data_IF_467250057760
#
_entry.id   IF_467250057760
#
_cell.length_a   1.000
_cell.length_b   1.000
_cell.length_c   1.000
_cell.angle_alpha   90.00
_cell.angle_beta   90.00
_cell.angle_gamma   90.00
#
_symmetry.space_group_name_H-M   'P 1'
#
loop_
_entity.id
_entity.type
_entity.pdbx_description
1 polymer ?
#
# COMPACT_ATOMS: atom_id res chain seq x y z
N UNK A 1 10.91 4.41 -12.75
CA UNK A 1 10.82 5.51 -11.13
C UNK A 1 12.09 6.10 -11.31
N UNK A 2 12.62 7.42 -10.27
CA UNK A 2 13.86 7.99 -10.12
C UNK A 2 14.17 7.48 -8.61
N UNK A 3 13.17 7.38 -7.72
CA UNK A 3 14.23 6.34 -6.76
C UNK A 3 12.50 5.62 -5.98
N UNK A 4 12.78 4.61 -5.07
CA UNK A 4 11.89 3.82 -4.32
C UNK A 4 12.35 4.21 -2.74
N UNK A 5 11.29 3.88 -2.31
CA UNK A 5 10.60 3.92 -0.45
C UNK A 5 10.52 2.29 -0.26
N UNK A 6 11.04 2.18 0.58
CA UNK A 6 10.96 1.13 1.65
C UNK A 6 10.70 1.43 2.81
N UNK A 7 10.08 0.43 3.92
CA UNK A 7 10.18 0.17 5.14
C UNK A 7 11.12 0.06 6.01
N UNK A 8 11.65 -0.97 5.60
CA UNK A 8 12.69 -1.77 6.43
C UNK A 8 13.88 -2.05 5.17
N UNK A 9 15.13 -2.15 5.62
CA UNK A 9 16.47 -2.19 5.41
C UNK A 9 16.23 -3.61 4.03
N UNK A 10 15.67 -4.98 4.59
CA UNK A 10 15.65 -5.93 4.17
C UNK A 10 14.84 -5.53 3.09
N UNK A 11 13.89 -4.98 2.65
CA UNK A 11 13.11 -4.33 1.19
C UNK A 11 13.92 -3.77 0.74
N UNK A 12 15.02 -3.07 1.62
CA UNK A 12 15.63 -2.29 0.39
C UNK A 12 16.96 -3.34 0.09
N UNK A 13 17.30 -4.17 1.02
CA UNK A 13 17.92 -4.90 0.14
C UNK A 13 17.95 -5.70 -1.05
N UNK A 14 16.39 -6.23 -1.01
CA UNK A 14 15.95 -6.85 -2.24
C UNK A 14 16.20 -6.28 -3.44
N UNK A 15 15.49 -5.15 -3.35
CA UNK A 15 15.40 -4.34 -4.28
C UNK A 15 17.20 -4.06 -5.07
N UNK A 16 17.68 -3.92 -3.80
CA UNK A 16 19.59 -3.82 -4.32
C UNK A 16 19.56 -5.48 -5.04
N UNK A 17 19.32 -6.62 -4.54
CA UNK A 17 19.61 -7.45 -5.14
C UNK A 17 19.08 -8.26 -7.10
N UNK A 18 17.91 -6.79 -6.88
CA UNK A 18 17.23 -7.27 -8.49
C UNK A 18 18.25 -6.36 -9.53
N UNK A 19 19.44 -5.94 -8.53
CA UNK A 19 20.04 -4.92 -9.37
C UNK A 19 19.44 -3.60 -9.86
N UNK A 20 18.82 -3.10 -8.74
CA UNK A 20 18.41 -1.01 -8.93
C UNK A 20 19.52 -0.35 -8.73
N UNK A 21 20.11 0.04 -8.84
CA UNK A 21 21.35 1.51 -8.63
C UNK A 21 20.28 2.31 -8.37
N UNK A 22 18.69 2.89 -8.38
CA UNK A 22 18.65 4.05 -8.01
C UNK A 22 18.26 4.80 -6.35
N UNK A 23 18.26 5.48 -6.16
CA UNK A 23 18.30 5.79 -4.65
C UNK A 23 17.27 5.01 -4.07
N UNK A 24 17.38 5.07 -2.64
CA UNK A 24 16.30 3.90 -2.40
C UNK A 24 16.47 4.59 -0.28
N UNK A 25 14.69 5.21 -0.45
CA UNK A 25 14.45 5.88 1.03
C UNK A 25 13.45 5.10 2.46
N UNK A 26 14.50 4.57 3.12
CA UNK A 26 13.68 4.12 4.50
C UNK A 26 13.04 4.94 5.02
N UNK A 27 11.66 4.61 4.56
CA UNK A 27 10.57 5.45 5.44
C UNK A 27 10.03 5.54 6.81
N UNK A 28 10.65 4.42 7.50
CA UNK A 28 10.65 4.39 8.46
C UNK A 28 11.31 4.94 9.54
N UNK A 29 12.62 5.14 8.58
CA UNK A 29 14.02 5.65 9.20
C UNK A 29 14.58 4.16 9.90
N UNK A 30 16.06 4.20 10.77
CA UNK A 30 16.17 3.12 11.60
C UNK A 30 16.31 3.19 13.00
N UNK A 31 16.65 1.64 13.57
CA UNK A 31 16.05 1.53 15.00
C UNK A 31 17.25 1.58 15.98
N UNK A 32 18.39 1.85 15.01
CA UNK A 32 19.75 1.52 16.19
C UNK A 32 21.42 2.56 15.27
N UNK A 33 21.97 2.40 16.05
CA UNK A 33 23.07 2.83 15.61
C UNK A 33 23.92 2.00 14.02
N UNK A 34 23.23 0.36 14.94
CA UNK A 34 23.95 -0.59 13.90
C UNK A 34 23.17 -0.64 12.41
N UNK A 35 21.98 -0.32 12.65
CA UNK A 35 20.95 -0.02 10.95
C UNK A 35 21.61 1.11 10.15
N UNK A 36 21.95 1.98 11.35
CA UNK A 36 22.40 3.24 10.59
C UNK A 36 23.60 3.26 9.89
N UNK A 37 24.19 2.53 10.28
CA UNK A 37 25.85 1.65 9.75
C UNK A 37 25.93 0.81 9.01
N UNK A 38 24.57 0.03 8.44
CA UNK A 38 24.24 -1.13 7.79
C UNK A 38 23.42 0.04 6.17
N UNK A 39 22.37 1.08 6.82
CA UNK A 39 22.21 1.87 5.97
C UNK A 39 23.42 2.80 4.94
N UNK A 40 24.11 3.12 5.41
CA UNK A 40 25.53 4.12 4.88
C UNK A 40 26.18 2.62 3.82
N UNK A 41 26.40 1.95 4.33
CA UNK A 41 27.08 0.46 3.92
C UNK A 41 26.25 0.37 2.11
N UNK A 42 24.86 0.09 2.42
CA UNK A 42 23.98 -0.25 1.27
C UNK A 42 23.78 1.06 0.65
N UNK A 43 24.80 2.77 0.83
CA UNK A 43 24.08 3.55 -0.31
C UNK A 43 22.70 4.00 -0.08
N UNK A 44 21.93 3.90 1.42
CA UNK A 44 20.22 3.96 1.49
C UNK A 44 20.10 4.98 1.76
N UNK A 45 19.05 6.05 1.35
CA UNK A 45 18.52 6.94 2.44
C UNK A 45 17.71 6.87 3.30
N UNK A 46 17.49 7.66 4.99
CA UNK A 46 16.58 7.41 5.77
C UNK A 46 16.11 8.46 6.11
N UNK A 47 14.60 8.03 6.57
CA UNK A 47 14.10 9.16 7.29
C UNK A 47 14.02 9.06 8.52
N UNK A 48 14.37 10.62 9.25
CA UNK A 48 14.67 10.98 10.57
C UNK A 48 13.65 11.39 11.02
N UNK A 49 13.48 11.13 12.39
CA UNK A 49 11.77 11.47 13.10
C UNK A 49 12.08 11.80 14.72
N UNK A 50 13.29 11.11 15.23
CA UNK A 50 13.88 11.08 16.29
C UNK A 50 15.04 11.46 16.50
N UNK A 51 15.24 11.97 17.40
CA UNK A 51 16.54 12.32 18.16
C UNK A 51 17.59 11.81 18.04
N UNK A 52 17.46 10.39 18.87
CA UNK A 52 18.99 9.36 18.63
C UNK A 52 19.17 9.26 16.88
N UNK A 53 18.55 9.42 16.63
CA UNK A 53 18.77 9.03 14.65
C UNK A 53 19.16 10.12 13.96
N UNK A 54 18.94 11.32 14.55
CA UNK A 54 20.18 12.07 14.01
C UNK A 54 21.20 12.75 14.90
N UNK A 55 21.77 12.24 15.69
CA UNK A 55 23.27 11.78 16.74
C UNK A 55 23.98 10.85 15.95
N UNK A 56 22.74 9.30 15.38
CA UNK A 56 23.73 8.50 14.59
C UNK A 56 24.11 8.64 13.44
N UNK A 57 23.68 9.72 12.51
CA UNK A 57 23.67 10.84 11.52
C UNK A 57 24.97 11.22 11.85
N UNK A 58 24.84 11.97 12.46
CA UNK A 58 26.14 13.46 12.90
C UNK A 58 27.96 12.37 13.44
N UNK A 59 27.45 11.32 14.05
CA UNK A 59 28.33 10.46 14.47
C UNK A 59 28.96 9.70 13.21
N UNK A 60 28.73 9.91 12.12
CA UNK A 60 28.80 8.67 11.09
C UNK A 60 28.73 9.67 9.93
N UNK A 61 28.68 11.25 9.73
CA UNK A 61 28.70 12.34 8.34
C UNK A 61 29.39 11.96 7.41
N UNK A 62 30.74 11.72 8.07
CA UNK A 62 32.04 11.96 6.33
C UNK A 62 31.72 10.68 6.16
N UNK A 63 30.85 9.69 6.52
CA UNK A 63 30.57 8.43 5.43
C UNK A 63 29.45 8.77 4.58
N UNK A 64 28.48 9.39 5.05
CA UNK A 64 27.66 9.21 5.05
C UNK A 64 27.34 10.64 3.84
N UNK A 65 27.84 11.85 4.18
CA UNK A 65 28.22 12.90 3.19
C UNK A 65 29.00 12.16 1.82
N UNK A 66 29.86 12.00 2.54
CA UNK A 66 30.68 10.75 1.22
C UNK A 66 30.00 10.72 -0.19
N UNK A 67 28.98 9.95 0.21
CA UNK A 67 27.68 9.03 -0.39
C UNK A 67 26.44 9.93 -1.44
N UNK A 68 27.05 11.09 -0.96
CA UNK A 68 25.16 12.10 -1.13
C UNK A 68 24.43 11.68 -0.71
N UNK A 69 24.42 10.84 0.18
CA UNK A 69 22.59 10.23 0.40
C UNK A 69 22.08 11.93 0.88
N UNK A 70 21.03 11.75 1.04
CA UNK A 70 19.78 12.80 1.60
C UNK A 70 19.12 12.18 2.84
N UNK A 71 19.12 13.23 3.79
CA UNK A 71 18.13 12.91 5.16
C UNK A 71 17.16 13.55 4.93
N UNK A 72 16.12 12.72 5.08
CA UNK A 72 14.64 12.62 4.94
C UNK A 72 13.97 13.20 6.24
N UNK A 73 14.11 14.73 6.57
CA UNK A 73 13.63 14.87 7.89
C UNK A 73 11.78 15.25 8.00
N UNK A 74 11.20 14.60 9.07
CA UNK A 74 10.25 14.09 8.75
C UNK A 74 9.39 15.11 9.78
N UNK A 75 8.36 16.09 9.46
CA UNK A 75 7.29 16.68 10.18
C UNK A 75 6.32 16.08 10.82
N UNK A 76 6.00 16.28 11.75
CA UNK A 76 4.80 15.50 12.33
C UNK A 76 4.06 16.80 12.57
N UNK A 77 2.90 17.09 11.20
CA UNK A 77 2.21 18.11 10.95
C UNK A 77 0.86 18.08 11.14
N UNK A 78 0.62 16.83 12.14
CA UNK A 78 -1.07 16.42 12.52
C UNK A 78 -1.22 14.97 12.64
N UNK A 79 -0.70 14.22 11.68
CA UNK A 79 -1.00 12.89 11.88
C UNK A 79 -0.55 12.02 13.09
N UNK A 80 0.17 12.68 14.07
CA UNK A 80 0.64 12.28 15.34
C UNK A 80 1.49 10.71 15.06
N UNK A 81 1.75 10.52 14.08
CA UNK A 81 2.32 9.17 13.87
C UNK A 81 4.19 8.82 14.16
N UNK A 82 5.34 9.68 13.30
CA UNK A 82 5.92 9.99 12.91
C UNK A 82 6.45 11.38 13.18
N UNK A 83 7.53 11.78 13.54
CA UNK A 83 8.34 13.31 12.84
C UNK A 83 8.27 14.01 14.19
N UNK A 84 9.28 15.42 13.91
CA UNK A 84 9.30 16.17 15.37
C UNK A 84 8.59 17.05 14.46
N UNK A 85 8.05 17.79 15.87
CA UNK A 85 7.46 19.24 15.98
C UNK A 85 7.75 20.24 15.13
N UNK A 86 6.95 21.21 15.06
CA UNK A 86 7.22 22.15 14.04
C UNK A 86 7.84 23.10 15.03
N UNK A 87 8.08 23.26 16.03
CA UNK A 87 8.77 24.33 17.02
C UNK A 87 10.52 23.59 16.94
N UNK A 88 10.57 22.32 16.67
CA UNK A 88 11.93 21.58 17.31
C UNK A 88 12.65 21.59 15.74
N UNK A 89 11.90 20.84 14.59
CA UNK A 89 12.37 20.49 13.45
C UNK A 89 13.10 21.68 12.42
N UNK A 90 12.91 22.41 12.63
CA UNK A 90 13.53 23.76 12.20
C UNK A 90 15.06 23.86 12.97
N UNK A 91 15.28 23.63 14.12
CA UNK A 91 16.61 23.52 14.66
C UNK A 91 17.54 22.13 14.12
N UNK A 92 16.55 21.53 14.40
CA UNK A 92 16.92 19.77 13.75
C UNK A 92 17.44 19.78 11.99
N UNK A 93 16.55 20.53 11.30
CA UNK A 93 17.44 20.70 10.08
C UNK A 93 18.56 21.67 9.53
N UNK A 94 18.11 22.64 10.76
CA UNK A 94 19.95 23.60 10.40
C UNK A 94 21.01 22.65 11.09
N UNK A 95 20.74 22.13 12.50
CA UNK A 95 22.18 21.16 13.14
C UNK A 95 22.63 20.38 11.75
N UNK A 96 21.49 19.47 11.33
CA UNK A 96 22.04 18.06 9.91
C UNK A 96 22.89 19.15 8.93
N UNK A 97 22.19 20.31 8.81
CA UNK A 97 22.65 21.42 7.41
C UNK A 97 23.98 21.76 8.14
N UNK A 98 24.27 22.41 9.09
CA UNK A 98 25.56 22.72 9.74
C UNK A 98 26.81 21.49 9.52
N UNK A 99 26.08 20.17 9.46
CA UNK A 99 27.36 19.06 9.66
C UNK A 99 26.83 18.52 7.93
N UNK A 100 27.06 19.60 7.22
CA UNK A 100 27.09 19.44 5.87
C UNK A 100 25.79 18.14 4.88
N UNK A 101 24.95 18.02 5.50
CA UNK A 101 24.00 16.78 5.47
C UNK A 101 22.90 17.75 4.77
N UNK A 102 22.23 17.04 3.05
CA UNK A 102 21.36 17.67 2.44
C UNK A 102 20.19 16.94 2.78
N UNK A 103 19.20 18.02 3.37
CA UNK A 103 18.16 17.91 4.14
C UNK A 103 16.82 17.60 2.93
N UNK A 104 15.99 16.64 2.87
CA UNK A 104 14.80 16.63 2.32
C UNK A 104 13.75 17.00 3.77
N UNK A 105 12.70 17.58 3.54
CA UNK A 105 11.95 18.20 4.20
C UNK A 105 10.33 17.27 3.81
N UNK A 106 9.91 16.66 5.03
CA UNK A 106 9.04 15.77 4.71
C UNK A 106 8.11 15.61 5.55
N UNK A 107 6.77 15.49 4.94
CA UNK A 107 5.41 15.15 6.16
C UNK A 107 4.50 13.65 5.41
N UNK A 108 3.12 13.48 6.43
CA UNK A 108 2.85 12.48 5.19
C UNK A 108 0.90 13.24 5.97
N UNK A 109 -0.12 13.00 4.62
CA UNK A 109 -1.10 13.77 4.87
C UNK A 109 -2.23 12.51 5.70
N UNK A 110 -2.52 12.87 6.68
CA UNK A 110 -3.62 12.16 7.66
C UNK A 110 -4.97 11.51 6.85
N UNK A 111 -5.64 12.66 5.99
CA UNK A 111 -6.97 12.39 5.25
C UNK A 111 -6.71 12.96 3.81
N UNK A 112 -6.08 13.13 3.15
CA UNK A 112 -5.78 14.04 1.21
C UNK A 112 -7.12 13.06 1.01
N UNK A 113 -7.53 11.20 1.30
CA UNK A 113 -8.52 10.86 0.81
C UNK A 113 -9.74 11.59 0.33
N UNK A 114 -9.90 12.37 1.62
CA UNK A 114 -11.06 12.96 2.28
C UNK A 114 -11.13 14.63 1.81
N UNK A 115 -12.14 14.93 2.21
CA UNK A 115 -12.05 16.63 2.59
C UNK A 115 -12.71 16.56 3.99
N UNK A 116 -10.76 17.23 4.88
CA UNK A 116 -11.12 17.35 5.71
C UNK A 116 -10.40 18.61 6.10
N UNK A 117 -10.38 19.18 7.13
CA UNK A 117 -10.09 20.48 7.88
C UNK A 117 -8.45 19.99 8.05
N UNK A 118 -8.25 19.43 8.50
CA UNK A 118 -6.75 18.82 8.95
C UNK A 118 -5.99 19.07 7.68
N UNK A 119 -6.19 18.64 6.59
CA UNK A 119 -5.67 18.49 5.11
C UNK A 119 -4.66 20.43 5.23
N UNK A 120 -5.97 21.34 5.49
CA UNK A 120 -5.25 23.13 5.14
C UNK A 120 -4.49 23.06 6.58
N UNK A 121 -4.51 22.77 7.29
CA UNK A 121 -4.00 22.98 8.33
C UNK A 121 -2.10 22.27 8.57
N UNK A 122 -2.38 20.91 7.67
CA UNK A 122 -1.30 20.07 7.44
C UNK A 122 0.05 21.12 6.51
N UNK A 123 -0.72 21.22 5.42
CA UNK A 123 -0.62 22.22 4.24
C UNK A 123 0.32 23.36 4.45
N UNK A 124 -0.42 24.26 5.69
CA UNK A 124 -0.10 25.79 5.87
C UNK A 124 1.13 25.25 6.88
N UNK A 125 1.18 24.58 7.71
CA UNK A 125 2.13 24.27 8.99
C UNK A 125 3.33 24.28 8.10
N UNK A 126 3.26 22.92 7.35
CA UNK A 126 4.35 22.20 6.30
C UNK A 126 4.94 23.49 5.53
N UNK A 127 3.98 24.46 4.64
CA UNK A 127 4.66 25.63 4.04
C UNK A 127 5.53 26.36 4.74
N UNK A 128 4.81 26.60 6.24
CA UNK A 128 5.56 27.79 6.87
C UNK A 128 7.26 27.12 7.25
N UNK A 129 7.06 25.83 7.74
CA UNK A 129 8.17 25.36 8.16
C UNK A 129 9.40 25.21 7.04
N UNK A 130 8.99 24.72 5.45
CA UNK A 130 9.32 24.96 4.39
C UNK A 130 10.15 26.22 4.11
N UNK A 131 9.51 27.47 4.18
CA UNK A 131 9.78 28.67 4.14
C UNK A 131 10.80 29.10 4.87
N UNK A 132 10.66 28.70 6.05
CA UNK A 132 11.87 28.94 7.88
C UNK A 132 13.31 28.38 7.27
N UNK A 133 13.62 26.97 6.51
CA UNK A 133 14.54 26.29 6.42
C UNK A 133 14.88 26.43 4.55
N UNK A 134 14.69 27.64 3.99
CA UNK A 134 14.99 27.34 2.87
C UNK A 134 16.50 28.31 2.47
N UNK A 135 17.01 27.54 1.53
CA UNK A 135 16.71 26.96 0.49
C UNK A 135 16.78 25.11 0.64
N UNK A 136 15.47 24.38 0.80
CA UNK A 136 15.40 23.24 1.29
C UNK A 136 14.43 22.28 0.43
N UNK A 137 15.12 20.84 -0.22
CA UNK A 137 13.90 20.41 -0.91
C UNK A 137 12.98 19.84 -0.23
N UNK A 138 11.75 19.51 -0.81
CA UNK A 138 10.81 18.80 -0.12
C UNK A 138 9.88 17.58 -0.30
N UNK A 139 8.97 16.95 -0.18
CA UNK A 139 8.19 16.15 -0.14
C UNK A 139 6.89 15.71 0.83
N UNK A 140 6.19 16.00 0.01
CA UNK A 140 4.91 15.96 1.12
C UNK A 140 3.24 15.03 0.94
N UNK A 141 3.57 14.99 -0.98
CA UNK A 141 2.09 14.24 -1.56
C UNK A 141 2.61 12.64 -1.42
N UNK A 142 1.33 11.85 -0.66
CA UNK A 142 1.01 10.38 -1.15
C UNK A 142 -0.16 10.39 -2.10
N UNK A 143 -0.44 9.38 -2.88
CA UNK A 143 -1.36 8.94 -3.71
C UNK A 143 -2.53 9.99 -3.85
N UNK A 144 -3.12 10.00 -2.70
CA UNK A 144 -4.07 10.77 -2.54
C UNK A 144 -3.87 12.71 -2.80
N UNK A 145 -2.78 13.34 -2.28
CA UNK A 145 -2.60 14.44 -2.44
C UNK A 145 -1.86 14.69 -3.25
N UNK A 146 -0.99 13.71 -4.71
CA UNK A 146 -0.57 13.54 -5.74
C UNK A 146 -1.92 14.54 -6.56
N UNK A 147 -2.83 13.67 -6.56
CA UNK A 147 -4.18 14.20 -7.55
C UNK A 147 -4.71 15.62 -7.03
N UNK A 148 -4.82 15.48 -5.40
CA UNK A 148 -5.34 17.34 -4.63
C UNK A 148 -5.43 17.78 -4.54
N UNK A 149 -3.57 18.34 -4.90
CA UNK A 149 -2.87 18.76 -4.36
C UNK A 149 -1.77 19.51 -5.55
N UNK A 150 -1.92 19.39 -6.46
CA UNK A 150 -0.53 19.38 -7.10
C UNK A 150 0.63 20.70 -7.74
N UNK A 151 0.09 21.68 -7.10
CA UNK A 151 1.03 22.73 -6.09
C UNK A 151 1.83 22.13 -5.18
N UNK A 152 1.29 21.28 -4.30
CA UNK A 152 2.36 20.48 -3.89
C UNK A 152 3.56 19.44 -3.96
N UNK A 153 3.56 19.30 -5.47
CA UNK A 153 4.08 18.45 -5.77
C UNK A 153 6.08 18.27 -4.98
N UNK A 154 6.34 19.84 -5.43
CA UNK A 154 7.77 19.91 -5.20
C UNK A 154 8.79 19.50 -5.80
N UNK A 155 10.10 18.99 -5.03
CA UNK A 155 10.94 17.94 -5.43
C UNK A 155 10.56 16.50 -5.61
N UNK A 156 9.87 15.74 -4.93
CA UNK A 156 9.51 14.66 -4.64
C UNK A 156 8.28 14.24 -4.60
N UNK A 157 7.54 13.30 -5.54
CA UNK A 157 6.10 12.69 -4.70
C UNK A 157 6.52 11.27 -4.52
N UNK A 158 5.42 10.91 -3.74
CA UNK A 158 5.15 9.68 -2.94
C UNK A 158 4.31 8.60 -3.56
N UNK A 159 4.11 8.12 -4.75
CA UNK A 159 2.97 7.16 -5.68
C UNK A 159 3.40 6.34 -4.49
N UNK A 160 2.24 5.48 -3.96
CA UNK A 160 1.94 4.39 -3.81
C UNK A 160 1.34 3.89 -4.43
N UNK A 161 -0.14 3.09 -3.67
CA UNK A 161 -1.48 2.13 -3.92
C UNK A 161 -1.76 2.96 -5.84
N UNK A 162 -1.65 4.12 -5.87
CA UNK A 162 -1.70 4.20 -7.58
C UNK A 162 -0.46 3.21 -8.42
N UNK A 163 0.29 3.39 -7.81
CA UNK A 163 1.41 2.95 -9.03
C UNK A 163 0.74 1.03 -8.73
N UNK A 164 -0.28 0.91 -8.47
CA UNK A 164 -0.60 -0.65 -8.58
C UNK A 164 -1.91 -0.73 -9.13
N UNK A 165 -2.52 0.81 -9.31
CA UNK A 165 -3.90 0.77 -10.25
C UNK A 165 -4.80 0.53 -9.16
N UNK A 166 -4.83 0.70 -7.91
CA UNK A 166 -6.01 1.13 -6.91
C UNK A 166 -6.40 2.25 -6.78
N UNK A 167 -7.44 2.53 -6.22
CA UNK A 167 -7.92 4.01 -6.03
C UNK A 167 -7.27 4.03 -4.57
N UNK A 168 -6.48 5.84 -4.03
CA UNK A 168 -6.32 6.30 -3.03
C UNK A 168 -7.44 6.57 -2.39
N UNK A 169 -8.24 6.81 -2.94
CA UNK A 169 -10.28 7.46 -2.48
C UNK A 169 -11.24 6.20 -2.05
N UNK A 170 -12.18 6.66 -0.97
CA UNK A 170 -12.88 5.86 -0.96
C UNK A 170 -14.16 6.03 -1.98
N UNK A 171 -14.53 7.35 -2.67
CA UNK A 171 -15.42 7.45 -3.55
C UNK A 171 -14.92 7.76 -5.08
N UNK A 172 -13.76 7.42 -4.84
CA UNK A 172 -14.00 7.93 -6.12
C UNK A 172 -13.04 6.29 -6.94
N UNK A 173 -13.71 5.35 -8.08
CA UNK A 173 -13.14 4.09 -8.69
C UNK A 173 -11.77 4.41 -9.62
N UNK A 174 -11.18 3.64 -10.09
CA UNK A 174 -9.59 3.42 -10.96
C UNK A 174 -10.01 4.29 -12.30
N UNK A 175 -11.33 3.70 -12.72
CA UNK A 175 -11.13 4.57 -14.17
C UNK A 175 -11.58 5.88 -14.44
N UNK A 176 -12.24 6.87 -12.97
CA UNK A 176 -12.32 8.58 -13.20
C UNK A 176 -10.62 8.79 -13.11
N UNK A 177 -9.45 7.91 -12.28
CA UNK A 177 -8.22 8.06 -11.80
C UNK A 177 -7.55 7.94 -13.61
N UNK A 178 -8.33 7.44 -14.29
CA UNK A 178 -7.30 6.63 -14.83
C UNK A 178 -6.06 5.45 -14.74
N UNK A 179 -6.36 5.33 -13.67
CA UNK A 179 -5.86 4.04 -13.14
C UNK A 179 -6.01 2.36 -13.88
N UNK A 180 -4.78 2.01 -14.38
CA UNK A 180 -4.99 0.38 -14.77
C UNK A 180 -5.13 -0.58 -13.72
N UNK A 181 -5.33 -1.68 -13.15
CA UNK A 181 -5.40 -2.66 -12.26
C UNK A 181 -3.63 -3.04 -12.62
N UNK A 182 -2.76 -3.65 -11.96
CA UNK A 182 -1.37 -4.00 -12.21
C UNK A 182 -1.53 -5.86 -11.93
N UNK A 183 -2.03 -5.80 -10.49
CA UNK A 183 -2.27 -7.27 -10.44
C UNK A 183 -3.54 -7.95 -10.50
N UNK A 184 -3.51 -9.26 -11.06
CA UNK A 184 -4.69 -9.99 -11.36
C UNK A 184 -4.52 -11.43 -10.35
N UNK A 185 -5.20 -11.14 -9.24
CA UNK A 185 -5.59 -12.27 -8.96
C UNK A 185 -6.72 -13.43 -9.30
N UNK A 186 -6.00 -14.85 -9.52
CA UNK A 186 -7.07 -15.60 -10.07
C UNK A 186 -7.08 -17.48 -8.92
N UNK A 187 -8.00 -17.55 -9.54
CA UNK A 187 -7.69 -19.69 -8.94
C UNK A 187 -8.65 -20.39 -10.38
N UNK A 188 -8.63 -21.33 -10.19
CA UNK A 188 -9.58 -22.38 -11.18
C UNK A 188 -10.35 -22.92 -9.85
N UNK A 189 -11.45 -23.01 -11.02
CA UNK A 189 -12.94 -24.38 -10.66
C UNK A 189 -12.14 -25.47 -10.20
N UNK A 190 -11.94 -26.58 -9.13
CA UNK A 190 -11.95 -27.77 -8.77
C UNK A 190 -13.12 -28.68 -8.53
N UNK A 191 -14.07 -28.24 -8.41
CA UNK A 191 -15.33 -29.03 -8.27
C UNK A 191 -16.95 -28.58 -8.62
N UNK A 192 -18.05 -28.89 -9.36
CA UNK A 192 -19.33 -28.16 -9.21
C UNK A 192 -20.13 -29.12 -8.77
N UNK A 193 -20.84 -28.98 -8.17
CA UNK A 193 -22.05 -28.95 -7.55
C UNK A 193 -23.39 -29.12 -7.40
N UNK A 194 -24.31 -29.52 -7.95
CA UNK A 194 -25.78 -29.40 -7.83
C UNK A 194 -26.35 -29.33 -6.24
N UNK A 195 -27.17 -28.67 -5.62
CA UNK A 195 -27.54 -28.61 -4.39
C UNK A 195 -29.36 -28.21 -4.13
N UNK A 196 -29.52 -28.24 -3.45
CA UNK A 196 -31.64 -28.52 -3.42
C UNK A 196 -31.45 -27.59 -2.79
N UNK A 197 -32.51 -27.02 -2.74
CA UNK A 197 -33.41 -25.78 -1.70
C UNK A 197 -33.45 -26.64 -0.13
N UNK A 198 -32.53 -25.40 0.34
CA UNK A 198 -32.48 -25.96 2.09
C UNK A 198 -31.26 -26.59 2.10
N UNK A 199 -30.68 -26.75 1.24
CA UNK A 199 -28.84 -27.53 1.27
C UNK A 199 -28.17 -26.11 1.87
N UNK A 200 -27.18 -26.05 2.27
CA UNK A 200 -25.90 -25.56 3.31
C UNK A 200 -25.23 -25.43 2.51
N UNK A 201 -23.83 -24.35 2.22
CA UNK A 201 -22.53 -24.55 1.50
C UNK A 201 -21.83 -24.06 3.11
N UNK A 202 -20.48 -24.37 3.23
CA UNK A 202 -19.64 -24.65 4.44
C UNK A 202 -19.59 -24.47 5.36
N UNK A 203 -18.45 -23.92 5.88
CA UNK A 203 -18.63 -23.89 7.88
C UNK A 203 -19.56 -23.18 8.60
N UNK A 204 -20.22 -23.79 9.08
CA UNK A 204 -21.58 -22.77 10.06
C UNK A 204 -22.82 -22.85 9.16
N UNK A 205 -22.60 -23.40 8.20
CA UNK A 205 -24.20 -23.42 7.68
C UNK A 205 -24.55 -21.85 7.44
N UNK A 206 -24.00 -20.76 6.91
CA UNK A 206 -24.40 -19.88 7.02
C UNK A 206 -24.84 -18.99 5.64
N UNK A 207 -24.93 -20.20 4.84
CA UNK A 207 -25.73 -19.62 3.25
C UNK A 207 -26.84 -21.20 2.85
N UNK A 208 -27.69 -20.82 3.28
CA UNK A 208 -28.77 -21.97 2.54
C UNK A 208 -29.57 -21.77 1.12
N UNK A 209 -29.55 -23.11 0.48
CA UNK A 209 -30.19 -22.35 -0.77
C UNK A 209 -31.77 -22.16 -0.99
N UNK A 210 -32.04 -21.22 -1.56
CA UNK A 210 -33.33 -20.45 -1.56
C UNK A 210 -34.68 -21.70 -2.55
N UNK A 211 -33.63 -22.30 -3.43
CA UNK A 211 -34.01 -23.00 -4.55
C UNK A 211 -32.82 -24.19 -5.14
N UNK A 212 -32.83 -24.84 -6.14
CA UNK A 212 -31.91 -25.73 -5.97
C UNK A 212 -30.90 -25.20 -7.30
N UNK A 213 -29.47 -25.21 -7.03
CA UNK A 213 -28.70 -24.22 -7.50
C UNK A 213 -27.32 -25.01 -7.62
N UNK A 214 -26.51 -24.14 -8.51
CA UNK A 214 -25.46 -25.05 -9.09
C UNK A 214 -24.54 -24.00 -8.28
N UNK A 215 -23.36 -24.88 -8.07
CA UNK A 215 -21.94 -23.82 -7.09
C UNK A 215 -20.88 -24.77 -8.07
N UNK A 216 -20.32 -23.24 -7.71
CA UNK A 216 -18.66 -24.01 -7.94
C UNK A 216 -17.93 -23.78 -6.64
N UNK A 217 -16.61 -24.71 -6.62
CA UNK A 217 -16.00 -25.01 -5.74
C UNK A 217 -14.54 -24.17 -6.51
N UNK A 218 -13.93 -23.07 -5.85
CA UNK A 218 -12.53 -22.52 -6.46
C UNK A 218 -11.15 -22.72 -4.79
N UNK A 219 -10.06 -23.08 -6.10
CA UNK A 219 -8.79 -23.26 -4.70
C UNK A 219 -8.26 -21.84 -4.82
N UNK A 220 -9.14 -21.07 -3.96
CA UNK A 220 -8.14 -20.31 -3.05
C UNK A 220 -8.96 -19.70 -2.15
N UNK A 221 -8.62 -19.51 -1.02
CA UNK A 221 -8.85 -19.21 0.28
C UNK A 221 -8.43 -18.14 1.19
N UNK A 222 -8.57 -18.15 2.49
CA UNK A 222 -7.43 -17.03 3.77
C UNK A 222 -6.23 -17.18 3.34
N UNK A 223 -5.80 -18.84 3.35
CA UNK A 223 -4.08 -19.35 3.42
C UNK A 223 -3.64 -18.53 2.37
N UNK A 224 -4.23 -18.13 0.87
CA UNK A 224 -3.42 -17.69 -0.05
C UNK A 224 -3.69 -15.89 -0.23
N UNK A 225 -4.86 -15.36 0.93
CA UNK A 225 -4.35 -13.96 1.21
C UNK A 225 -6.06 -13.42 0.54
N UNK A 226 -6.72 -14.29 0.42
CA UNK A 226 -8.36 -13.73 -0.27
C UNK A 226 -8.74 -13.67 1.30
N UNK A 227 -10.00 -12.79 1.55
CA UNK A 227 -10.27 -12.02 2.66
C UNK A 227 -11.31 -13.23 3.43
N UNK A 228 -11.40 -13.32 4.82
CA UNK A 228 -12.06 -14.35 4.92
C UNK A 228 -13.86 -13.90 5.34
N UNK A 229 -13.97 -12.83 6.01
CA UNK A 229 -14.97 -12.15 6.35
C UNK A 229 -15.36 -11.05 5.35
N UNK A 230 -16.90 -10.66 5.08
CA UNK A 230 -16.82 -9.95 4.50
C UNK A 230 -18.25 -9.42 5.34
N UNK A 231 -18.83 -8.04 5.23
CA UNK A 231 -19.53 -7.64 5.68
C UNK A 231 -20.93 -7.07 4.60
N UNK A 232 -20.64 -7.28 3.45
CA UNK A 232 -21.35 -6.80 2.26
C UNK A 232 -21.44 -8.33 1.68
N UNK A 233 -22.09 -8.47 0.36
CA UNK A 233 -21.97 -9.60 -0.33
C UNK A 233 -20.41 -9.16 -1.60
N UNK A 234 -20.17 -10.08 -1.61
CA UNK A 234 -18.51 -10.29 -2.33
C UNK A 234 -19.30 -11.12 -3.55
N UNK A 235 -18.61 -10.83 -4.38
CA UNK A 235 -18.44 -11.54 -6.14
C UNK A 235 -17.10 -11.39 -6.61
N UNK A 236 -17.01 -12.47 -7.06
CA UNK A 236 -15.77 -12.75 -8.02
C UNK A 236 -16.27 -12.59 -9.83
N UNK A 237 -15.38 -12.45 -10.21
CA UNK A 237 -15.39 -12.08 -12.24
C UNK A 237 -15.26 -13.78 -12.79
N UNK A 238 -16.06 -14.26 -13.79
CA UNK A 238 -15.54 -15.16 -14.44
C UNK A 238 -15.76 -14.36 -15.79
N UNK A 239 -14.82 -14.13 -16.89
CA UNK A 239 -14.61 -13.44 -18.04
C UNK A 239 -15.03 -12.18 -17.34
N UNK A 240 -16.21 -11.32 -17.84
CA UNK A 240 -16.95 -9.99 -17.33
C UNK A 240 -17.95 -10.12 -16.09
N UNK A 241 -18.69 -11.35 -15.94
CA UNK A 241 -19.66 -11.54 -15.39
C UNK A 241 -19.41 -11.31 -14.00
N UNK A 242 -19.73 -10.69 -12.98
CA UNK A 242 -20.06 -10.85 -11.47
C UNK A 242 -20.90 -12.17 -10.83
N UNK A 243 -20.21 -12.86 -10.02
CA UNK A 243 -21.09 -14.44 -9.25
C UNK A 243 -20.80 -14.10 -8.19
N UNK A 244 -21.55 -14.33 -7.21
CA UNK A 244 -21.51 -14.37 -5.81
C UNK A 244 -20.78 -15.22 -4.84
N UNK A 245 -20.08 -14.72 -4.13
CA UNK A 245 -19.46 -15.74 -3.20
C UNK A 245 -20.44 -16.15 -2.60
N UNK A 246 -20.69 -17.31 -1.72
CA UNK A 246 -21.61 -17.95 -0.79
C UNK A 246 -20.87 -18.43 -0.22
N UNK A 247 -21.30 -18.93 1.44
CA UNK A 247 -21.05 -19.66 2.54
C UNK A 247 -19.83 -18.79 3.06
N UNK A 248 -18.84 -19.66 3.74
CA UNK A 248 -17.99 -18.85 4.57
C UNK A 248 -16.55 -19.14 3.96
N UNK A 249 -15.86 -18.47 3.47
CA UNK A 249 -14.53 -18.71 3.30
C UNK A 249 -13.61 -19.61 3.70
N UNK A 250 -13.06 -20.51 3.39
CA UNK A 250 -12.06 -21.86 3.91
C UNK A 250 -10.58 -21.58 3.84
N UNK A 251 -10.04 -21.78 4.52
CA UNK A 251 -8.11 -22.02 4.26
C UNK A 251 -8.30 -21.84 2.88
N UNK A 252 -8.59 -22.95 1.93
CA UNK A 252 -8.23 -23.38 0.99
C UNK A 252 -8.89 -22.87 -0.40
N UNK A 253 -10.10 -22.57 -0.16
CA UNK A 253 -11.41 -22.60 -0.87
C UNK A 253 -12.47 -21.71 -0.40
N UNK A 254 -12.78 -21.54 -1.48
CA UNK A 254 -14.50 -20.96 -1.75
C UNK A 254 -15.84 -21.47 -2.66
N UNK A 255 -16.47 -20.87 -2.30
CA UNK A 255 -18.04 -21.58 -3.18
C UNK A 255 -18.44 -20.29 -3.65
N UNK A 256 -18.51 -20.32 -4.93
CA UNK A 256 -19.52 -19.36 -5.83
C UNK A 256 -20.62 -19.79 -6.36
N UNK A 257 -21.53 -19.49 -6.40
CA UNK A 257 -23.49 -19.70 -7.40
C UNK A 257 -22.72 -19.38 -8.52
N UNK A 258 -22.75 -20.36 -9.53
CA UNK A 258 -22.65 -20.63 -11.04
C UNK A 258 -23.97 -21.03 -11.62
N UNK A 259 -25.18 -20.90 -11.04
CA UNK A 259 -26.43 -20.88 -11.17
C UNK A 259 -26.83 -20.46 -13.16
N UNK A 260 -27.17 -21.13 -13.78
CA UNK A 260 -27.40 -20.26 -15.20
C UNK A 260 -26.17 -20.27 -16.38
N UNK A 261 -24.66 -20.53 -15.39
CA UNK A 261 -23.38 -20.59 -16.21
C UNK A 261 -23.17 -22.19 -16.85
N UNK A 262 -22.46 -21.96 -18.26
CA UNK A 262 -21.73 -22.66 -18.85
C UNK A 262 -20.47 -22.58 -17.65
N UNK A 263 -20.04 -23.55 -17.35
CA UNK A 263 -18.90 -23.36 -16.28
C UNK A 263 -17.96 -25.17 -16.52
N UNK A 264 -16.90 -25.18 -16.29
CA UNK A 264 -16.00 -26.43 -16.06
C UNK A 264 -15.21 -26.19 -15.00
N UNK A 265 -14.44 -27.86 -14.67
CA UNK A 265 -13.70 -27.78 -13.99
C UNK A 265 -12.16 -27.29 -14.47
N UNK A 266 -11.60 -26.30 -13.81
CA UNK A 266 -10.48 -25.64 -14.51
C UNK A 266 -10.38 -24.36 -15.09
N UNK A 267 -12.24 -23.66 -15.61
CA UNK A 267 -12.46 -22.30 -15.46
C UNK A 267 -11.56 -21.57 -14.59
N UNK A 268 -11.09 -20.68 -15.11
CA UNK A 268 -10.12 -19.27 -14.47
C UNK A 268 -11.42 -18.21 -13.89
N UNK A 269 -11.03 -17.86 -12.89
CA UNK A 269 -11.96 -17.14 -11.60
C UNK A 269 -11.15 -15.73 -11.17
N UNK A 270 -11.57 -14.40 -11.66
CA UNK A 270 -10.53 -13.44 -11.20
C UNK A 270 -11.00 -13.24 -9.85
N UNK A 271 -10.47 -12.95 -8.73
CA UNK A 271 -10.91 -13.18 -7.29
C UNK A 271 -10.78 -10.81 -7.39
N UNK A 272 -9.76 -10.37 -7.63
CA UNK A 272 -9.51 -8.97 -8.45
C UNK A 272 -8.43 -8.81 -9.06
N UNK A 273 -8.63 -7.54 -10.26
CA UNK A 273 -8.04 -7.52 -11.56
C UNK A 273 -8.89 -6.52 -12.16
N UNK A 274 -8.79 -6.91 -13.71
CA UNK A 274 -9.66 -5.75 -14.85
C UNK A 274 -11.31 -6.03 -14.40
N UNK A 275 -11.97 -7.02 -14.05
CA UNK A 275 -13.30 -6.98 -14.09
C UNK A 275 -13.74 -6.89 -12.61
N UNK A 276 -12.92 -7.28 -11.58
CA UNK A 276 -13.42 -6.82 -10.18
C UNK A 276 -12.29 -6.04 -9.59
N UNK A 277 -13.01 -4.84 -8.91
CA UNK A 277 -11.35 -4.14 -8.54
C UNK A 277 -11.32 -4.52 -7.23
N UNK A 278 -9.60 -4.29 -6.97
CA UNK A 278 -9.27 -4.71 -5.61
C UNK A 278 -10.25 -4.16 -4.47
N UNK A 279 -10.21 -2.41 -4.87
CA UNK A 279 -11.00 -1.83 -3.92
C UNK A 279 -12.54 -1.77 -3.97
N UNK A 280 -13.09 -2.61 -5.25
CA UNK A 280 -14.07 -2.82 -4.47
C UNK A 280 -14.40 -4.77 -3.56
N UNK A 281 -13.87 -5.41 -3.48
CA UNK A 281 -13.29 -6.27 -2.97
C UNK A 281 -13.20 -5.90 -1.17
N UNK A 282 -11.96 -4.91 -1.25
CA UNK A 282 -11.65 -4.33 -0.40
C UNK A 282 -12.93 -3.95 0.68
N UNK A 283 -13.76 -2.90 -0.60
CA UNK A 283 -15.34 -2.43 0.28
C UNK A 283 -16.13 -3.28 0.79
N UNK A 284 -16.21 -4.19 -0.20
CA UNK A 284 -17.13 -5.70 0.71
C UNK A 284 -16.71 -6.12 1.94
N UNK A 285 -15.18 -6.28 2.40
CA UNK A 285 -14.62 -6.72 3.33
C UNK A 285 -14.30 -6.07 4.52
N UNK A 286 -14.69 -4.76 4.14
CA UNK A 286 -14.61 -3.36 5.56
C UNK A 286 -12.86 -3.08 5.54
N UNK A 287 -12.33 -2.91 4.61
CA UNK A 287 -10.79 -2.52 4.32
C UNK A 287 -10.66 -1.74 2.85
N UNK A 288 -9.14 -1.74 3.02
CA UNK A 288 -8.69 -1.15 2.08
C UNK A 288 -7.82 -1.67 0.61
N UNK A 289 -8.02 -1.18 -0.20
CA UNK A 289 -7.30 -1.86 -1.50
C UNK A 289 -6.16 -2.29 -0.92
N UNK A 290 -5.03 -1.12 -0.44
CA UNK A 290 -3.50 -1.67 0.40
C UNK A 290 -3.31 -2.74 1.15
N UNK A 291 -4.71 -3.12 1.90
CA UNK A 291 -4.38 -4.36 2.88
C UNK A 291 -4.26 -5.39 1.61
N UNK A 292 -5.47 -5.95 0.91
CA UNK A 292 -4.85 -7.07 0.12
C UNK A 292 -4.44 -7.18 -0.68
N UNK A 293 -3.50 -6.15 -1.29
CA UNK A 293 -2.22 -5.92 -2.11
C UNK A 293 -1.07 -6.36 -1.47
N UNK A 294 -1.23 -6.21 -0.25
CA UNK A 294 0.34 -6.56 0.38
C UNK A 294 -0.65 -8.24 0.92
N UNK A 295 -1.57 -8.65 1.29
CA UNK A 295 -1.97 -9.50 2.21
C UNK A 295 -1.38 -10.95 1.35
N UNK A 296 -1.60 -10.83 -0.11
CA UNK A 296 -1.15 -12.40 -0.91
C UNK A 296 0.15 -13.21 -0.06
N UNK A 297 -0.09 -14.39 -0.11
CA UNK A 297 0.80 -15.25 1.03
C UNK A 297 1.65 -15.66 -0.49
N UNK A 298 3.05 -16.67 -0.22
CA UNK A 298 3.85 -17.06 -1.04
C UNK A 298 3.26 -18.27 -1.41
N UNK A 299 2.13 -18.47 -1.38
CA UNK A 299 1.40 -19.89 -1.96
C UNK A 299 0.73 -19.19 -2.93
N UNK A 300 0.35 -18.05 -3.79
CA UNK A 300 -0.16 -18.13 -5.13
C UNK A 300 0.84 -18.10 -5.76
N UNK A 301 1.26 -18.77 -7.39
CA UNK A 301 2.59 -18.14 -8.43
C UNK A 301 2.02 -17.16 -8.65
N UNK A 302 3.50 -16.56 -8.70
CA UNK A 302 3.39 -14.90 -9.53
C UNK A 302 4.04 -14.89 -11.00
N UNK A 303 3.40 -14.54 -11.74
CA UNK A 303 3.89 -14.24 -12.67
C UNK A 303 3.91 -13.31 -13.29
N UNK A 304 4.97 -12.65 -13.95
CA UNK A 304 4.93 -11.22 -14.42
C UNK A 304 4.47 -11.61 -16.09
N UNK A 305 3.97 -10.79 -16.77
CA UNK A 305 3.28 -10.65 -17.59
C UNK A 305 3.37 -9.78 -19.00
#
# INVERSE_FOLDING_TARGET
SDAFGGACVEEALEIRELGYAQPITLIEGVFSENEMIQVIGQKLECVVHQPPQVEWLIAHKDHYNALNLKVWVKLNSGMNRLGFKATEIIEVIQRLKSHGFTCVLTMHFANADANHPLNEQQKNQFLQVKQACEPILASCCNSAAIYKYPELHFDFVRPGIMLYGATPFADQNVHTLDLKPVMTFSARIIALNSIQQGESVGYGSTFTAAQPMNIAIVSIGYGDGYPRAYIKPNFVAIDEQLVPVIGRVSMDMIAIDVTGLHVEVGTQIELWGKHRLVDDVAAANGTIGYELLCRSSNRPIRKVI
#
